data_IF_067861917098
#
_entry.id   IF_067861917098
#
_cell.length_a   1.000
_cell.length_b   1.000
_cell.length_c   1.000
_cell.angle_alpha   90.00
_cell.angle_beta   90.00
_cell.angle_gamma   90.00
#
_symmetry.space_group_name_H-M   'P 1'
#
loop_
_entity.id
_entity.type
_entity.pdbx_description
1 polymer ?
#
# COMPACT_ATOMS: atom_id res chain seq x y z
N UNK A 1 8.90 -2.66 3.11
CA UNK A 1 8.34 -1.23 2.80
C UNK A 1 8.14 -0.90 4.16
N UNK A 2 9.23 0.40 4.54
CA UNK A 2 9.05 1.12 6.02
C UNK A 2 7.57 2.48 6.27
N UNK A 3 7.72 2.81 5.34
CA UNK A 3 6.20 3.18 5.19
C UNK A 3 5.78 3.66 3.80
N UNK A 4 4.38 2.78 3.52
CA UNK A 4 2.99 2.48 2.60
C UNK A 4 2.62 4.07 1.70
N UNK A 5 2.75 5.04 2.85
CA UNK A 5 2.06 6.19 2.63
C UNK A 5 3.46 6.84 1.35
N UNK A 6 4.47 7.12 1.82
CA UNK A 6 5.61 8.09 1.19
C UNK A 6 5.72 6.90 0.19
N UNK A 7 6.34 5.61 -0.88
CA UNK A 7 5.97 4.69 -1.61
C UNK A 7 4.81 5.16 -2.49
N UNK A 8 3.72 4.90 -2.03
CA UNK A 8 2.45 5.22 -2.67
C UNK A 8 1.99 6.80 -3.35
N UNK A 9 2.81 7.99 -2.14
CA UNK A 9 2.59 8.78 -3.07
C UNK A 9 3.95 9.25 -4.19
N UNK A 10 5.17 8.61 -3.98
CA UNK A 10 6.01 8.44 -5.30
C UNK A 10 5.25 7.71 -6.44
N UNK A 11 4.65 6.99 -6.15
CA UNK A 11 4.07 6.22 -7.49
C UNK A 11 3.06 7.18 -8.08
N UNK A 12 1.89 7.88 -7.38
CA UNK A 12 1.09 8.87 -7.94
C UNK A 12 1.76 9.82 -8.07
N UNK A 13 3.00 10.18 -8.07
CA UNK A 13 3.37 11.49 -8.25
C UNK A 13 4.08 11.00 -9.92
N UNK A 14 4.48 9.87 -10.03
CA UNK A 14 4.80 9.42 -11.51
C UNK A 14 3.67 8.89 -12.56
N UNK A 15 2.20 9.43 -11.75
CA UNK A 15 0.98 9.45 -12.64
C UNK A 15 0.49 7.80 -12.73
N UNK A 16 0.78 6.75 -12.34
CA UNK A 16 0.37 5.66 -11.66
C UNK A 16 -1.46 5.60 -11.95
N UNK A 17 -2.13 4.42 -12.54
CA UNK A 17 -3.62 4.37 -11.92
C UNK A 17 -3.42 4.53 -10.42
N UNK A 18 -3.96 5.33 -9.38
CA UNK A 18 -4.68 4.64 -8.26
C UNK A 18 -6.15 4.01 -8.14
N UNK A 19 -5.95 2.69 -7.85
CA UNK A 19 -7.35 2.07 -7.33
C UNK A 19 -7.66 1.89 -6.04
N UNK A 20 -6.65 2.04 -5.16
CA UNK A 20 -7.11 2.32 -3.48
C UNK A 20 -6.03 2.75 -2.99
N UNK A 21 -5.79 3.94 -2.14
CA UNK A 21 -4.84 4.60 -1.03
C UNK A 21 -4.28 3.57 -0.14
N UNK A 22 -3.45 3.64 0.35
CA UNK A 22 -2.88 2.55 1.62
C UNK A 22 -3.87 2.54 2.52
N UNK A 23 -4.18 1.34 3.46
CA UNK A 23 -5.17 1.03 4.30
C UNK A 23 -4.87 -0.15 5.46
N UNK A 24 -5.47 -0.32 6.23
CA UNK A 24 -5.27 -2.00 7.20
C UNK A 24 -6.28 -2.53 6.41
N UNK A 25 -6.07 -3.95 6.21
CA UNK A 25 -6.59 -5.01 5.50
C UNK A 25 -7.09 -5.96 6.58
N UNK A 26 -5.52 -6.15 7.71
CA UNK A 26 -5.69 -6.77 9.18
C UNK A 26 -4.86 -6.65 10.29
N UNK A 27 -5.55 -6.78 11.30
CA UNK A 27 -4.75 -6.39 12.42
C UNK A 27 -4.84 -8.06 13.54
N UNK A 28 -3.37 -7.85 13.60
CA UNK A 28 -3.58 -9.15 14.48
C UNK A 28 -3.42 -8.37 16.10
N UNK A 29 -4.09 -9.17 16.69
CA UNK A 29 -4.27 -8.31 17.47
C UNK A 29 -3.49 -9.03 18.92
N UNK A 30 -2.95 -10.26 18.67
CA UNK A 30 -2.13 -10.76 19.70
C UNK A 30 -0.47 -9.97 19.57
N UNK A 31 -0.10 -9.59 18.17
CA UNK A 31 1.04 -8.82 18.30
C UNK A 31 1.25 -7.34 18.08
N UNK A 32 -0.10 -6.76 17.71
CA UNK A 32 0.23 -5.41 17.36
C UNK A 32 0.33 -5.31 15.91
N UNK A 33 0.66 -5.88 15.38
CA UNK A 33 0.82 -6.03 13.52
C UNK A 33 -0.14 -5.35 12.86
N UNK A 34 0.13 -4.40 12.21
CA UNK A 34 -0.58 -4.21 10.76
C UNK A 34 -0.50 -4.40 9.73
N UNK A 35 -1.37 -5.01 8.63
CA UNK A 35 -0.98 -5.54 7.38
C UNK A 35 -1.92 -4.07 6.61
N UNK A 36 -0.70 -3.83 6.05
CA UNK A 36 -1.45 -2.86 5.29
C UNK A 36 -1.25 -2.95 3.35
N UNK A 37 -2.93 -2.40 2.81
CA UNK A 37 -1.96 -2.65 1.52
C UNK A 37 -2.71 -1.18 0.25
N UNK A 38 -2.25 -1.02 -0.90
CA UNK A 38 -2.06 0.11 -1.44
C UNK A 38 -2.84 -0.54 -3.17
N UNK A 39 -3.50 -0.39 -3.79
CA UNK A 39 -3.60 -0.97 -4.98
C UNK A 39 -3.75 0.24 -6.60
N UNK A 40 -2.70 0.02 -6.96
CA UNK A 40 -2.52 0.70 -8.38
C UNK A 40 -2.55 0.04 -9.66
N UNK A 41 -2.56 0.70 -11.06
CA UNK A 41 -2.46 0.02 -12.33
C UNK A 41 -1.14 0.74 -12.91
N UNK A 42 0.19 -0.36 -13.16
CA UNK A 42 1.24 0.16 -14.32
C UNK A 42 0.78 0.54 -15.58
N UNK A 43 1.62 1.37 -15.90
CA UNK A 43 1.07 1.88 -17.45
C UNK A 43 0.46 1.04 -18.23
N UNK A 44 0.73 -0.68 -18.36
CA UNK A 44 0.04 -1.33 -18.93
C UNK A 44 -1.37 -1.78 -18.69
N UNK A 45 -1.86 -1.53 -18.07
CA UNK A 45 -2.78 -1.73 -17.04
C UNK A 45 -3.20 -3.14 -16.38
N UNK A 46 -2.08 -3.63 -15.63
CA UNK A 46 -1.63 -4.57 -14.80
C UNK A 46 -1.87 -3.86 -13.16
N UNK A 47 -3.51 -4.34 -12.51
CA UNK A 47 -3.39 -4.34 -11.05
C UNK A 47 -2.38 -4.73 -9.93
N UNK A 48 -1.33 -3.50 -9.65
CA UNK A 48 -0.40 -4.31 -8.97
C UNK A 48 -0.93 -3.79 -6.86
N UNK A 49 -0.04 -3.76 -6.48
CA UNK A 49 -0.10 -3.79 -5.10
C UNK A 49 1.20 -3.19 -4.57
N UNK A 50 1.11 -2.36 -3.40
CA UNK A 50 2.37 -2.24 -2.22
C UNK A 50 1.65 -3.19 -1.31
N UNK A 51 2.72 -3.88 -0.10
CA UNK A 51 2.15 -4.33 1.08
C UNK A 51 3.41 -3.38 1.93
N UNK A 52 2.74 -3.36 3.08
CA UNK A 52 3.83 -3.19 4.47
C UNK A 52 3.23 -3.95 5.91
N UNK A 53 3.75 -4.11 6.46
CA UNK A 53 3.90 -4.65 8.31
C UNK A 53 4.35 -3.66 9.11
N UNK A 54 3.54 -3.05 9.71
CA UNK A 54 3.96 -2.27 10.79
C UNK A 54 3.57 -2.83 11.89
N UNK A 55 4.50 -2.64 13.07
CA UNK A 55 3.88 -3.08 14.45
C UNK A 55 3.93 -1.47 15.51
N UNK A 56 2.15 -1.85 15.71
CA UNK A 56 1.69 -0.68 16.76
C UNK A 56 2.43 -0.81 18.42
#
# INVERSE_FOLDING_TARGET
MDDIHAAFEELKARGVTVRGAPHVIYTDEGTGTEEWMAFFEDPDGNALALMSRVRT
#
